data_IF_110050245218
#
_entry.id   IF_110050245218
#
_cell.length_a   1.000
_cell.length_b   1.000
_cell.length_c   1.000
_cell.angle_alpha   90.00
_cell.angle_beta   90.00
_cell.angle_gamma   90.00
#
_symmetry.space_group_name_H-M   'P 1'
#
loop_
_entity.id
_entity.type
_entity.pdbx_description
1 polymer ?
#
# COMPACT_ATOMS: atom_id res chain seq x y z
N UNK A 1 -9.18 0.09 11.57
CA UNK A 1 -7.75 0.04 11.26
C UNK A 1 -8.22 -1.07 9.82
N UNK A 2 -8.25 -1.15 8.47
CA UNK A 2 -8.28 -2.42 7.80
C UNK A 2 -6.57 -2.47 7.34
N UNK A 3 -6.12 -3.60 7.06
CA UNK A 3 -4.89 -4.10 6.33
C UNK A 3 -4.63 -3.03 5.17
N UNK A 4 -5.06 -2.49 4.58
CA UNK A 4 -4.74 -1.95 3.42
C UNK A 4 -4.42 -0.52 3.68
N UNK A 5 -5.13 0.50 5.21
CA UNK A 5 -4.72 1.11 5.65
C UNK A 5 -2.91 0.83 6.20
N UNK A 6 -3.17 -0.04 6.62
CA UNK A 6 -1.92 0.05 7.35
C UNK A 6 -0.55 -0.48 6.47
N UNK A 7 -1.04 -1.26 5.56
CA UNK A 7 0.23 -1.49 4.45
C UNK A 7 0.74 -0.21 3.92
N UNK A 8 -0.26 1.11 3.64
CA UNK A 8 -0.04 2.24 3.40
C UNK A 8 0.74 3.24 4.44
N UNK A 9 0.36 2.92 5.50
CA UNK A 9 0.77 4.22 6.45
C UNK A 9 2.15 3.54 6.68
N UNK A 10 2.47 2.26 6.61
CA UNK A 10 3.76 1.88 6.76
C UNK A 10 4.97 2.41 5.86
N UNK A 11 4.33 2.05 4.37
CA UNK A 11 5.28 2.28 3.70
C UNK A 11 5.44 3.90 3.47
N UNK A 12 4.47 4.57 3.97
CA UNK A 12 4.93 6.28 4.02
C UNK A 12 5.96 6.52 5.07
N UNK A 13 5.80 5.44 6.11
CA UNK A 13 6.82 5.76 7.10
C UNK A 13 8.02 5.17 6.68
N UNK A 14 8.02 4.51 5.53
CA UNK A 14 9.45 3.76 5.02
C UNK A 14 9.88 5.60 4.05
N UNK A 15 9.48 6.53 3.63
CA UNK A 15 9.62 7.26 3.14
C UNK A 15 8.63 7.70 1.48
N UNK A 16 7.80 6.75 1.13
CA UNK A 16 7.30 6.64 0.18
C UNK A 16 5.88 7.46 0.41
N UNK A 17 6.02 8.65 -0.82
CA UNK A 17 4.41 9.43 -1.29
C UNK A 17 3.64 8.74 -1.79
N UNK A 18 2.50 9.15 -1.49
CA UNK A 18 1.49 9.03 -2.40
C UNK A 18 1.94 8.27 -3.64
N UNK A 19 2.07 9.05 -3.99
CA UNK A 19 2.64 8.98 -5.91
C UNK A 19 3.47 7.77 -6.23
N UNK A 20 4.40 7.84 -5.09
CA UNK A 20 5.50 6.70 -5.48
C UNK A 20 4.48 5.50 -5.87
N UNK A 21 3.71 5.40 -4.35
CA UNK A 21 2.55 4.08 -4.06
C UNK A 21 1.81 3.96 -4.73
N UNK A 22 1.61 4.89 -5.82
CA UNK A 22 0.50 4.63 -6.81
C UNK A 22 0.89 4.59 -8.13
N UNK A 23 2.48 4.81 -7.92
CA UNK A 23 2.70 4.42 -9.19
C UNK A 23 3.55 3.02 -9.40
N UNK A 24 3.89 2.35 -8.42
CA UNK A 24 4.38 0.79 -8.08
C UNK A 24 2.74 -0.01 -8.09
N UNK A 25 2.12 0.76 -7.60
CA UNK A 25 0.31 -0.39 -7.28
C UNK A 25 -0.41 -0.57 -8.66
N UNK A 26 0.37 1.03 -9.54
CA UNK A 26 -0.14 1.07 -10.79
C UNK A 26 -1.76 0.98 -10.92
N UNK A 27 -1.99 2.49 -9.57
CA UNK A 27 -3.42 3.21 -9.54
C UNK A 27 -3.18 4.58 -9.67
N UNK A 28 -4.42 5.53 -9.21
CA UNK A 28 -3.95 6.81 -9.38
C UNK A 28 -3.86 7.10 -7.93
N UNK A 29 -3.53 8.64 -7.70
CA UNK A 29 -2.93 9.03 -6.57
C UNK A 29 -4.09 8.92 -5.59
N UNK A 30 -5.19 9.45 -6.20
CA UNK A 30 -6.05 9.60 -5.19
C UNK A 30 -6.80 8.42 -4.85
N UNK A 31 -6.93 7.25 -5.15
CA UNK A 31 -6.91 5.95 -5.29
C UNK A 31 -5.70 5.70 -3.92
N UNK A 32 -4.99 5.60 -3.76
CA UNK A 32 -4.51 5.45 -2.95
C UNK A 32 -4.90 6.30 -1.31
N UNK A 33 -4.61 7.71 -1.31
CA UNK A 33 -5.43 8.50 -0.59
C UNK A 33 -6.99 7.78 0.13
N UNK A 34 -7.03 7.21 -1.08
CA UNK A 34 -8.80 6.81 -0.44
C UNK A 34 -8.78 5.13 0.62
N UNK A 35 -7.39 4.36 -0.23
CA UNK A 35 -7.18 3.33 0.76
C UNK A 35 -6.33 3.93 1.91
N UNK A 36 -5.90 5.05 2.08
CA UNK A 36 -5.21 5.40 3.48
C UNK A 36 -6.19 5.82 4.22
N UNK A 37 -7.36 6.20 4.02
CA UNK A 37 -8.20 6.90 4.76
C UNK A 37 -9.51 5.48 4.97
N UNK A 38 -9.51 4.63 4.44
CA UNK A 38 -9.96 3.60 5.21
C UNK A 38 -11.23 3.57 3.69
N UNK A 39 -11.25 4.41 3.09
CA UNK A 39 -12.60 4.55 1.83
C UNK A 39 -12.65 3.50 1.08
N UNK A 40 -11.69 2.45 0.61
CA UNK A 40 -11.92 1.56 -0.30
C UNK A 40 -10.83 0.31 -0.07
N UNK A 41 -11.28 -0.23 1.16
CA UNK A 41 -10.29 -0.94 1.76
C UNK A 41 -11.32 -2.62 2.29
N UNK A 42 -12.45 -2.35 1.45
CA UNK A 42 -13.17 -3.67 1.35
C UNK A 42 -13.01 -4.56 -0.01
N UNK A 43 -12.71 -3.81 -0.90
CA UNK A 43 -12.59 -5.03 -2.30
C UNK A 43 -11.54 -4.17 -2.86
N UNK A 44 -10.05 -4.39 -2.56
CA UNK A 44 -8.76 -4.40 -3.42
C UNK A 44 -9.07 -5.31 -4.80
N UNK A 45 -8.70 -4.41 -6.13
CA UNK A 45 -8.66 -5.33 -7.68
C UNK A 45 -7.34 -6.91 -7.41
N UNK A 46 -7.73 -7.99 -7.49
CA UNK A 46 -6.34 -8.29 -7.37
C UNK A 46 -5.22 -8.11 -7.77
N UNK A 47 -5.24 -7.63 -8.90
CA UNK A 47 -3.94 -6.69 -9.41
C UNK A 47 -3.66 -5.65 -8.33
N UNK A 48 -4.15 -5.27 -8.10
CA UNK A 48 -3.47 -3.76 -7.06
C UNK A 48 -3.77 -4.71 -5.53
N UNK A 49 -4.30 -5.15 -5.12
CA UNK A 49 -3.94 -5.62 -3.99
C UNK A 49 -2.52 -6.49 -4.08
N UNK A 50 -2.36 -7.27 -5.00
CA UNK A 50 -0.63 -8.03 -4.90
C UNK A 50 0.00 -7.10 -5.37
N UNK A 51 -0.07 -6.12 -5.82
CA UNK A 51 1.22 -4.99 -6.04
C UNK A 51 1.30 -4.30 -4.65
N UNK A 52 0.26 -4.31 -3.76
CA UNK A 52 0.43 -3.34 -2.74
C UNK A 52 1.08 -4.11 -2.14
N UNK A 53 0.79 -5.44 -1.48
CA UNK A 53 1.38 -6.48 -0.87
C UNK A 53 3.02 -6.36 -1.42
N UNK A 54 3.21 -6.83 -2.61
CA UNK A 54 4.23 -6.80 -2.65
C UNK A 54 5.42 -6.00 -2.63
N UNK A 55 5.31 -4.72 -2.56
CA UNK A 55 5.60 -3.60 -2.46
C UNK A 55 5.69 -3.12 -1.06
N UNK A 56 5.11 -3.45 -0.12
CA UNK A 56 4.89 -3.86 1.06
C UNK A 56 5.84 -4.37 2.10
N UNK A 57 6.01 -5.44 1.07
CA UNK A 57 7.52 -6.83 1.47
C UNK A 57 8.56 -6.09 1.28
N UNK A 58 8.10 -5.50 -0.13
CA UNK A 58 10.04 -5.26 -0.17
C UNK A 58 10.65 -3.88 1.00
N UNK A 59 9.63 -3.40 1.23
CA UNK A 59 9.59 -1.97 1.66
C UNK A 59 9.57 -1.86 3.39
N UNK A 60 8.71 -2.99 3.88
CA UNK A 60 8.14 -2.96 4.95
C UNK A 60 8.42 -4.61 5.67
N UNK A 61 9.15 -5.33 5.27
CA UNK A 61 9.31 -7.09 5.13
C UNK A 61 9.87 -6.90 6.78
N UNK A 62 9.27 -7.69 7.93
CA UNK A 62 9.18 -7.92 8.94
C UNK A 62 10.75 -9.06 8.93
N UNK A 63 10.98 -9.56 8.46
CA UNK A 63 12.06 -10.38 8.39
C UNK A 63 13.20 -10.83 8.09
N UNK A 64 13.39 -10.91 8.00
CA UNK A 64 14.27 -11.38 8.04
C UNK A 64 14.67 -11.96 7.82
N UNK A 65 14.69 -12.38 7.89
CA UNK A 65 15.19 -13.10 8.33
C UNK A 65 15.73 -13.24 8.08
N UNK A 66 16.25 -13.73 8.07
CA UNK A 66 16.84 -14.23 8.09
C UNK A 66 16.88 -14.95 7.89
#
# INVERSE_FOLDING_TARGET
>A
MNQWQKMITDLKEQGLTQNQIAAEVKCSQNYVSNLENGLCGKRLGYEKGKNLEKLWAEHCSPNEVA
#
